data_IF_545407030750
#
_entry.id   IF_545407030750
#
_cell.length_a   1.000
_cell.length_b   1.000
_cell.length_c   1.000
_cell.angle_alpha   90.00
_cell.angle_beta   90.00
_cell.angle_gamma   90.00
#
_symmetry.space_group_name_H-M   'P 1'
#
loop_
_entity.id
_entity.type
_entity.pdbx_description
1 polymer ?
#
# COMPACT_ATOMS: atom_id res chain seq x y z
N UNK A 1 19.65 -14.29 21.08
CA UNK A 1 20.51 -15.33 20.81
C UNK A 1 20.01 -16.58 20.03
N UNK A 2 18.86 -16.95 19.31
CA UNK A 2 18.49 -17.88 18.21
C UNK A 2 18.21 -17.21 17.09
N UNK A 3 18.68 -15.08 16.91
CA UNK A 3 18.71 -14.99 15.28
C UNK A 3 19.58 -15.09 14.44
N UNK A 4 20.34 -15.90 14.85
CA UNK A 4 22.32 -15.90 13.36
C UNK A 4 22.09 -16.95 13.05
N UNK A 5 21.46 -18.33 13.21
CA UNK A 5 21.77 -19.23 13.16
C UNK A 5 21.06 -19.90 10.72
N UNK A 6 20.25 -19.35 10.86
CA UNK A 6 19.88 -19.40 9.70
C UNK A 6 20.13 -18.57 8.72
N UNK A 7 20.72 -17.61 8.53
CA UNK A 7 20.91 -16.18 8.01
C UNK A 7 19.63 -15.49 7.01
N UNK A 8 18.13 -15.68 7.73
CA UNK A 8 16.80 -14.97 7.54
C UNK A 8 17.16 -13.90 8.22
N UNK A 9 16.99 -12.66 7.85
CA UNK A 9 16.42 -11.50 8.65
C UNK A 9 15.72 -11.86 9.28
N UNK A 10 15.62 -11.53 10.39
CA UNK A 10 14.21 -11.75 11.70
C UNK A 10 13.27 -11.88 10.88
N UNK A 11 12.14 -12.43 11.15
CA UNK A 11 10.55 -12.63 11.33
C UNK A 11 10.17 -12.25 9.45
N UNK A 12 9.57 -13.74 9.04
CA UNK A 12 8.08 -13.48 8.40
C UNK A 12 7.24 -12.94 8.60
N UNK A 13 6.99 -12.21 9.52
CA UNK A 13 6.24 -11.54 9.94
C UNK A 13 4.70 -10.81 8.94
N UNK A 14 3.41 -10.86 9.17
CA UNK A 14 2.52 -10.58 8.36
C UNK A 14 2.42 -9.29 7.47
N UNK A 15 3.64 -8.41 8.16
CA UNK A 15 4.15 -7.34 8.09
C UNK A 15 3.74 -6.49 6.50
N UNK A 16 5.33 -7.43 5.73
CA UNK A 16 4.94 -7.12 4.52
C UNK A 16 4.24 -7.16 2.95
N UNK A 17 3.38 -8.35 3.95
CA UNK A 17 1.98 -8.86 3.24
C UNK A 17 1.13 -7.90 3.30
N UNK A 18 0.55 -7.36 4.34
CA UNK A 18 -0.23 -5.97 5.26
C UNK A 18 0.16 -5.24 4.26
N UNK A 19 1.49 -4.56 4.43
CA UNK A 19 1.72 -3.53 3.45
C UNK A 19 1.29 -4.00 1.67
N UNK A 20 1.52 -4.85 1.03
CA UNK A 20 1.27 -5.26 0.01
C UNK A 20 -0.26 -4.82 0.19
N UNK A 21 -1.08 -5.63 0.70
CA UNK A 21 -2.25 -5.09 0.96
C UNK A 21 -3.39 -4.13 1.17
N UNK A 22 -2.08 -2.61 1.51
CA UNK A 22 -2.39 -1.10 2.38
C UNK A 22 -2.54 -0.45 0.49
N UNK A 23 -1.39 -1.15 -0.53
CA UNK A 23 -0.73 -0.55 -1.00
C UNK A 23 -1.46 -0.96 -2.48
N UNK A 24 -2.73 -2.13 -2.42
CA UNK A 24 -3.27 -2.42 -3.31
C UNK A 24 -4.37 -1.45 -3.10
N UNK A 25 -5.11 -1.34 -1.69
CA UNK A 25 -6.16 -0.66 -1.33
C UNK A 25 -6.10 0.87 -1.60
N UNK A 26 -4.85 1.09 -1.27
CA UNK A 26 -4.68 3.01 -1.87
C UNK A 26 -5.10 2.83 -3.04
N UNK A 27 -4.08 2.08 -4.22
CA UNK A 27 -4.33 1.81 -5.37
C UNK A 27 -5.65 2.14 -5.96
N UNK A 28 -6.56 0.85 -5.39
CA UNK A 28 -7.59 1.06 -6.17
C UNK A 28 -8.78 2.64 -5.56
N UNK A 29 -8.19 2.80 -4.55
CA UNK A 29 -8.85 4.18 -4.00
C UNK A 29 -8.58 5.72 -5.06
N UNK A 30 -7.13 5.84 -5.31
CA UNK A 30 -6.60 6.60 -6.34
C UNK A 30 -7.23 6.63 -7.64
N UNK A 31 -7.98 7.40 -8.22
CA UNK A 31 -8.51 7.49 -9.83
C UNK A 31 -7.46 7.28 -10.58
N UNK A 32 -7.81 6.88 -11.37
CA UNK A 32 -7.00 6.70 -12.50
C UNK A 32 -7.23 6.80 -14.17
N UNK A 33 -6.86 7.61 -15.09
CA UNK A 33 -6.99 7.63 -15.96
C UNK A 33 -6.31 6.88 -16.95
N UNK A 34 -5.91 5.80 -16.70
CA UNK A 34 -4.79 4.76 -17.63
C UNK A 34 -5.43 4.15 -18.36
N UNK A 35 -4.85 3.76 -19.11
CA UNK A 35 -5.46 2.80 -20.35
C UNK A 35 -5.50 1.32 -19.02
N UNK A 36 -6.39 -0.16 -19.61
CA UNK A 36 -6.79 -1.32 -19.05
C UNK A 36 -5.28 -1.95 -18.51
N UNK A 37 -4.43 -1.81 -19.76
CA UNK A 37 -3.21 -2.72 -19.87
C UNK A 37 -2.17 -2.01 -18.91
N UNK A 38 -1.62 -0.37 -18.93
CA UNK A 38 -1.11 0.12 -17.91
C UNK A 38 -1.81 0.14 -16.47
N UNK A 39 -3.05 -0.33 -16.33
CA UNK A 39 -3.58 -0.32 -14.92
C UNK A 39 -3.37 -1.74 -14.32
N UNK A 40 -3.13 -2.58 -15.35
CA UNK A 40 -2.89 -4.07 -15.09
C UNK A 40 -1.26 -4.46 -14.57
N UNK A 41 -0.71 -3.43 -15.11
CA UNK A 41 0.83 -3.36 -15.26
C UNK A 41 1.03 -2.83 -13.39
N UNK A 42 0.43 -1.17 -13.06
CA UNK A 42 0.86 -0.82 -11.85
C UNK A 42 0.08 -1.76 -10.43
N UNK A 43 -0.95 -2.97 -11.07
CA UNK A 43 -1.22 -3.85 -10.10
C UNK A 43 0.03 -4.80 -9.78
N UNK A 44 1.18 -5.00 -10.56
CA UNK A 44 2.00 -5.92 -10.20
C UNK A 44 3.37 -5.47 -9.49
N UNK A 45 2.88 -3.84 -9.26
CA UNK A 45 4.00 -2.91 -8.16
C UNK A 45 3.45 -3.13 -6.89
N UNK A 46 2.57 -3.56 -6.11
CA UNK A 46 2.71 -3.48 -4.77
C UNK A 46 3.01 -4.73 -4.76
N UNK A 47 3.14 -6.32 -5.43
CA UNK A 47 3.17 -7.59 -5.45
C UNK A 47 4.73 -7.33 -5.80
N UNK A 48 5.63 -6.63 -6.46
CA UNK A 48 6.84 -6.17 -6.68
C UNK A 48 7.78 -5.37 -5.35
N UNK A 49 6.92 -4.53 -4.84
CA UNK A 49 7.21 -4.09 -3.58
C UNK A 49 7.25 -5.03 -2.39
N UNK A 50 6.01 -5.71 -2.42
CA UNK A 50 6.00 -6.60 -1.08
C UNK A 50 6.80 -7.50 -1.14
N UNK A 51 7.51 -8.40 -1.91
CA UNK A 51 8.69 -8.90 -1.84
C UNK A 51 10.02 -8.26 -1.63
N UNK A 52 9.79 -7.02 -2.35
CA UNK A 52 11.28 -6.16 -2.17
C UNK A 52 11.30 -5.84 -0.10
N UNK A 53 10.17 -5.88 0.50
CA UNK A 53 10.09 -5.44 1.76
C UNK A 53 10.69 -6.44 3.02
N UNK A 54 10.95 -7.52 2.53
CA UNK A 54 11.21 -9.03 3.02
C UNK A 54 12.63 -8.70 3.20
N UNK A 55 13.43 -7.85 2.64
CA UNK A 55 15.05 -7.25 2.31
C UNK A 55 14.97 -6.17 3.46
N UNK A 56 14.06 -5.67 4.14
CA UNK A 56 14.39 -4.48 4.64
C UNK A 56 14.02 -4.48 6.07
N UNK A 57 14.24 -3.46 7.03
CA UNK A 57 14.79 -3.67 8.56
C UNK A 57 12.79 -3.75 8.67
N UNK A 58 12.50 -4.16 9.69
CA UNK A 58 10.97 -4.03 10.21
C UNK A 58 10.49 -2.60 10.57
N UNK A 59 11.56 -2.09 10.95
CA UNK A 59 10.74 -0.61 11.75
C UNK A 59 10.68 0.21 10.51
N UNK A 60 11.48 0.13 9.05
CA UNK A 60 11.27 0.83 8.13
C UNK A 60 9.85 0.35 7.60
N UNK A 61 9.66 -1.14 7.70
CA UNK A 61 8.07 -1.70 7.12
C UNK A 61 7.09 -0.92 7.48
N UNK A 62 7.50 -1.01 8.65
CA UNK A 62 6.72 -0.27 10.01
C UNK A 62 5.96 0.95 9.86
N UNK A 63 7.20 1.78 9.90
CA UNK A 63 7.34 3.19 9.53
C UNK A 63 6.36 3.46 7.84
N UNK A 64 6.38 2.94 6.84
CA UNK A 64 5.56 2.83 5.63
C UNK A 64 4.18 2.73 6.13
N UNK A 65 4.12 1.46 6.43
CA UNK A 65 2.23 0.79 7.07
C UNK A 65 1.56 1.70 7.71
N UNK A 66 2.02 2.72 8.82
CA UNK A 66 1.64 3.30 9.15
C UNK A 66 0.94 4.66 8.48
N UNK A 67 2.12 5.28 7.69
CA UNK A 67 2.18 6.61 6.51
C UNK A 67 1.05 6.00 5.72
N UNK A 68 1.12 4.78 5.29
CA UNK A 68 -0.08 4.59 4.18
C UNK A 68 -1.11 4.23 4.35
N UNK A 69 -1.27 3.67 5.52
CA UNK A 69 -2.62 3.60 6.13
C UNK A 69 -3.49 4.94 6.66
N UNK A 70 -2.30 5.84 7.45
CA UNK A 70 -3.31 7.55 7.38
C UNK A 70 -3.19 7.89 6.26
N UNK A 71 -2.80 7.72 5.11
CA UNK A 71 -2.92 8.38 3.90
C UNK A 71 -4.19 7.40 3.35
N UNK A 72 -4.81 6.49 3.56
CA UNK A 72 -5.50 5.75 3.14
C UNK A 72 -7.20 6.68 3.84
N UNK A 73 -6.68 6.78 5.46
CA UNK A 73 -7.67 7.10 5.88
C UNK A 73 -8.12 8.48 5.19
N UNK A 74 -7.00 9.56 5.38
CA UNK A 74 -7.57 10.72 4.54
C UNK A 74 -7.60 10.75 3.43
N UNK A 75 -7.34 9.69 2.29
CA UNK A 75 -8.34 10.20 1.24
C UNK A 75 -9.51 9.53 0.94
N UNK A 76 -9.99 8.62 1.63
CA UNK A 76 -11.25 7.64 2.02
C UNK A 76 -12.36 9.42 2.52
N UNK A 77 -11.73 10.05 3.57
CA UNK A 77 -12.23 11.42 3.95
C UNK A 77 -12.93 12.41 2.76
N UNK A 78 -11.82 12.88 2.17
CA UNK A 78 -11.55 13.63 0.70
C UNK A 78 -12.57 12.93 -0.04
N UNK A 79 -12.45 11.95 -0.69
CA UNK A 79 -13.46 11.48 -1.36
C UNK A 79 -14.87 11.59 -1.28
N UNK A 80 -14.94 10.60 0.12
CA UNK A 80 -16.63 11.20 0.65
C UNK A 80 -17.39 12.71 0.30
N UNK A 81 -16.45 13.39 0.52
CA UNK A 81 -16.54 14.96 -0.04
C UNK A 81 -16.92 15.51 -0.51
N UNK A 82 -15.89 14.72 -2.29
CA UNK A 82 -16.04 15.19 -3.85
C UNK A 82 -17.38 14.85 -3.73
N UNK A 83 -17.99 13.75 -3.38
CA UNK A 83 -19.38 13.45 -3.97
C UNK A 83 -20.51 13.51 -3.18
N UNK A 84 -20.03 14.40 -1.88
CA UNK A 84 -21.24 15.18 -1.31
C UNK A 84 -21.37 16.88 -1.72
N UNK A 85 -20.58 16.96 -2.63
CA UNK A 85 -20.34 18.17 -3.60
C UNK A 85 -21.19 17.82 -4.58
N UNK A 86 -22.50 18.42 -5.10
CA UNK A 86 -23.33 18.43 -6.11
C UNK A 86 -23.25 18.66 -7.25
N UNK A 87 -22.56 17.76 -7.98
CA UNK A 87 -22.26 18.25 -9.67
C UNK A 87 -22.94 19.58 -9.50
N UNK A 88 -22.21 20.68 -10.38
CA UNK A 88 -23.06 21.71 -10.34
C UNK A 88 -23.61 21.61 -11.38
N UNK A 89 -25.01 21.85 -10.93
CA UNK A 89 -26.25 21.77 -11.99
C UNK A 89 -25.94 22.48 -13.00
N UNK A 90 -25.24 22.09 -14.56
CA UNK A 90 -25.48 22.60 -15.95
C UNK A 90 -26.20 21.81 -16.82
#
# INVERSE_FOLDING_TARGET
LISGLLGLPFALGPLPLLMGATMVLQQKMTPSAMDPKQAKMMMLMPVVFTFMFLSFPAGLVVYWLVNNVLGIAQQYYANQKADKKPAVAK
#
